data_IF_215486231082
#
_entry.id   IF_215486231082
#
_cell.length_a   1.000
_cell.length_b   1.000
_cell.length_c   1.000
_cell.angle_alpha   90.00
_cell.angle_beta   90.00
_cell.angle_gamma   90.00
#
_symmetry.space_group_name_H-M   'P 1'
#
loop_
_entity.id
_entity.type
_entity.pdbx_description
1 polymer ?
#
# COMPACT_ATOMS: atom_id res chain seq x y z
N UNK A 1 5.47 0.04 0.52
CA UNK A 1 6.36 -0.60 1.22
C UNK A 1 5.71 -1.35 2.70
N UNK A 2 5.22 0.01 3.42
CA UNK A 2 4.30 -0.81 4.73
C UNK A 2 3.48 -2.51 4.47
N UNK A 3 2.79 -2.56 2.93
CA UNK A 3 2.71 -3.53 2.93
C UNK A 3 3.50 -5.08 2.71
N UNK A 4 4.51 -4.49 2.12
CA UNK A 4 5.58 -5.44 1.99
C UNK A 4 5.87 -5.44 3.10
N UNK A 5 6.03 -5.58 4.07
CA UNK A 5 6.55 -5.46 5.35
C UNK A 5 5.78 -5.99 5.70
N UNK A 6 4.18 -5.77 5.75
CA UNK A 6 3.14 -7.00 6.50
C UNK A 6 3.13 -8.26 5.50
N UNK A 7 4.10 -8.64 4.70
CA UNK A 7 3.38 -9.96 3.76
C UNK A 7 4.65 -11.10 4.91
N UNK A 8 4.25 -12.20 4.67
CA UNK A 8 5.36 -13.02 5.22
C UNK A 8 6.18 -12.83 5.13
N UNK A 9 7.56 -13.24 5.87
CA UNK A 9 8.99 -12.98 5.95
C UNK A 9 9.26 -14.38 4.89
N UNK A 10 8.99 -15.46 4.38
CA UNK A 10 9.49 -16.51 3.60
C UNK A 10 9.21 -15.97 2.19
N UNK A 11 8.85 -14.68 1.98
CA UNK A 11 8.07 -14.66 0.24
C UNK A 11 9.27 -13.55 0.26
N UNK A 12 9.94 -14.06 -1.20
CA UNK A 12 10.24 -13.14 -1.86
C UNK A 12 9.62 -12.02 -2.18
N UNK A 13 10.15 -10.58 -2.18
CA UNK A 13 9.36 -9.57 -2.82
C UNK A 13 10.02 -8.75 -3.61
N UNK A 14 9.53 -8.10 -4.80
CA UNK A 14 10.54 -7.23 -5.37
C UNK A 14 8.88 -5.79 -5.74
N UNK A 15 9.54 -4.65 -5.18
CA UNK A 15 8.91 -3.89 -5.72
C UNK A 15 9.09 -2.80 -7.22
N UNK A 16 8.32 -2.56 -8.06
CA UNK A 16 8.45 -1.62 -9.29
C UNK A 16 7.46 -0.67 -8.80
N UNK A 17 8.12 0.73 -8.16
CA UNK A 17 6.96 1.81 -8.44
C UNK A 17 7.60 2.40 -9.70
N UNK A 18 6.58 2.48 -10.46
CA UNK A 18 6.24 3.01 -11.88
C UNK A 18 6.19 4.47 -12.19
N UNK A 19 6.56 5.09 -10.99
CA UNK A 19 7.02 6.68 -11.11
C UNK A 19 8.52 6.86 -11.57
N UNK A 20 9.17 5.91 -11.08
CA UNK A 20 10.64 5.57 -11.49
C UNK A 20 11.58 4.48 -11.77
N UNK A 21 10.41 3.51 -12.19
CA UNK A 21 10.75 2.36 -12.59
C UNK A 21 9.56 2.15 -13.96
N UNK A 22 10.36 1.25 -14.45
CA UNK A 22 9.47 0.81 -15.68
C UNK A 22 9.10 -0.49 -15.44
N UNK A 23 7.68 -1.21 -15.45
CA UNK A 23 7.46 -2.34 -15.09
C UNK A 23 7.66 -3.16 -16.10
N UNK A 24 8.26 -4.45 -16.50
CA UNK A 24 8.22 -5.40 -17.18
C UNK A 24 7.65 -6.54 -17.38
N UNK A 25 7.46 -7.06 -18.36
CA UNK A 25 6.46 -8.61 -18.58
C UNK A 25 7.27 -9.49 -18.15
N UNK A 26 8.85 -9.50 -17.50
CA UNK A 26 9.64 -10.48 -16.68
C UNK A 26 9.56 -10.11 -15.45
N UNK A 27 9.11 -9.13 -15.17
CA UNK A 27 8.50 -8.75 -13.49
C UNK A 27 7.52 -9.28 -13.34
N UNK A 28 6.57 -9.37 -13.80
CA UNK A 28 5.21 -9.93 -13.90
C UNK A 28 5.08 -11.66 -13.93
N UNK A 29 6.00 -12.41 -14.67
CA UNK A 29 6.00 -13.56 -15.02
C UNK A 29 6.71 -14.21 -13.40
N UNK A 30 7.71 -13.24 -13.30
CA UNK A 30 8.28 -13.74 -11.69
C UNK A 30 7.62 -13.79 -10.45
N UNK A 31 5.92 -13.37 -10.63
CA UNK A 31 5.88 -13.44 -9.51
C UNK A 31 4.56 -14.20 -9.58
N UNK A 32 4.17 -14.81 -8.35
CA UNK A 32 2.95 -15.83 -7.87
C UNK A 32 1.76 -14.77 -8.34
N UNK A 33 2.53 -13.61 -7.15
CA UNK A 33 1.19 -12.33 -7.12
C UNK A 33 1.52 -11.21 -7.11
N UNK A 34 0.72 -10.45 -7.98
CA UNK A 34 1.03 -9.30 -8.57
C UNK A 34 -0.06 -8.10 -7.01
N UNK A 35 0.93 -7.53 -6.14
CA UNK A 35 -0.04 -6.64 -5.35
C UNK A 35 0.14 -5.35 -6.05
N UNK A 36 -1.63 -4.53 -6.29
CA UNK A 36 -1.49 -3.82 -7.25
C UNK A 36 -1.68 -2.07 -6.06
N UNK A 37 -1.33 -1.23 -5.59
CA UNK A 37 -1.51 -0.01 -4.96
C UNK A 37 -1.76 1.18 -5.70
N UNK A 38 -2.51 2.18 -5.47
CA UNK A 38 -2.69 3.05 -6.93
C UNK A 38 -3.49 4.06 -6.23
N UNK A 39 -3.59 5.21 -6.65
CA UNK A 39 -4.54 6.78 -6.50
C UNK A 39 -5.32 6.58 -7.47
N UNK A 40 -6.41 7.79 -7.38
CA UNK A 40 -7.13 7.54 -8.41
C UNK A 40 -6.83 8.28 -9.65
N UNK A 41 -5.69 9.13 -9.86
CA UNK A 41 -5.19 9.54 -11.05
C UNK A 41 -4.27 8.43 -11.76
N UNK A 42 -3.93 7.59 -11.46
CA UNK A 42 -3.07 6.07 -12.01
C UNK A 42 -4.39 4.84 -12.37
N UNK A 43 -5.06 5.78 -12.54
CA UNK A 43 -6.44 4.81 -13.17
C UNK A 43 -6.34 4.22 -14.47
N UNK A 44 -5.85 4.86 -15.35
CA UNK A 44 -5.23 4.76 -16.78
C UNK A 44 -3.97 3.90 -16.69
N UNK A 45 -2.50 3.70 -15.75
CA UNK A 45 -1.88 2.56 -15.60
C UNK A 45 -1.81 1.85 -14.90
N UNK A 46 -2.75 1.57 -14.08
CA UNK A 46 -4.04 0.25 -13.46
C UNK A 46 -4.44 -0.74 -14.76
N UNK A 47 -5.08 0.02 -14.98
CA UNK A 47 -6.15 -0.89 -16.25
C UNK A 47 -4.78 -1.60 -16.87
N UNK A 48 -3.63 -0.63 -17.66
CA UNK A 48 -2.92 -1.80 -18.81
C UNK A 48 -1.78 -2.90 -17.53
N UNK A 49 -1.20 -2.17 -16.41
CA UNK A 49 -1.21 -3.45 -15.75
C UNK A 49 -1.67 -4.78 -15.52
N UNK A 50 -3.31 -4.23 -15.21
CA UNK A 50 -4.12 -5.58 -14.92
C UNK A 50 -4.24 -6.65 -16.56
N UNK A 51 -4.66 -5.80 -17.40
CA UNK A 51 -4.33 -6.78 -18.78
C UNK A 51 -3.23 -7.19 -19.06
N UNK A 52 -1.87 -6.36 -18.68
CA UNK A 52 -0.49 -7.31 -18.83
C UNK A 52 -0.71 -9.04 -18.01
N UNK A 53 -1.45 -8.42 -16.72
CA UNK A 53 -1.39 -9.68 -15.46
C UNK A 53 -2.05 -10.35 -16.31
N UNK A 54 -3.15 -10.46 -16.54
CA UNK A 54 -4.52 -11.23 -16.82
C UNK A 54 -3.71 -11.97 -18.25
N UNK A 55 -2.73 -10.99 -19.46
CA UNK A 55 -2.70 -12.11 -20.39
C UNK A 55 -1.69 -12.84 -20.19
N UNK A 56 -1.06 -12.60 -19.29
CA UNK A 56 0.39 -13.63 -18.40
C UNK A 56 -0.34 -14.89 -17.28
N UNK A 57 -1.03 -14.46 -17.57
CA UNK A 57 -1.96 -15.64 -16.48
C UNK A 57 -1.04 -15.29 -14.77
N UNK A 58 -1.17 -14.07 -14.54
CA UNK A 58 -0.84 -13.73 -13.35
C UNK A 58 -1.72 -13.50 -12.20
N UNK A 59 -1.69 -14.08 -10.88
CA UNK A 59 -3.04 -13.13 -10.28
C UNK A 59 -2.72 -11.58 -9.30
N UNK A 60 -3.64 -11.63 -8.96
CA UNK A 60 -3.84 -10.00 -8.73
C UNK A 60 -4.61 -9.67 -7.63
N UNK A 61 -3.80 -9.13 -6.64
CA UNK A 61 -4.44 -8.20 -5.42
C UNK A 61 -4.06 -6.92 -5.57
N UNK A 62 -5.41 -6.14 -5.12
CA UNK A 62 -5.63 -4.84 -5.31
C UNK A 62 -6.24 -4.28 -4.12
N UNK A 63 -5.33 -2.93 -3.86
CA UNK A 63 -5.74 -2.38 -2.66
C UNK A 63 -5.39 -0.62 -2.53
N UNK A 64 -5.44 -0.24 -1.57
CA UNK A 64 -5.12 0.90 -2.00
C UNK A 64 -6.55 2.45 -2.02
N UNK A 65 -6.33 3.58 -2.35
CA UNK A 65 -7.52 4.65 -2.45
C UNK A 65 -8.21 4.31 -3.94
N UNK A 66 -7.44 4.06 -4.49
CA UNK A 66 -7.81 3.72 -5.87
C UNK A 66 -9.50 2.91 -5.62
N UNK A 67 -8.78 1.09 -5.29
CA UNK A 67 -9.88 0.30 -5.64
C UNK A 67 -10.63 0.76 -3.82
N UNK A 68 -10.51 1.00 -2.73
CA UNK A 68 -11.14 1.45 -1.52
C UNK A 68 -12.57 2.21 -1.98
N UNK A 69 -12.51 2.99 -3.06
CA UNK A 69 -13.62 3.86 -3.41
C UNK A 69 -14.34 2.97 -4.68
N UNK A 70 -13.71 2.86 -5.80
CA UNK A 70 -14.17 2.53 -6.85
C UNK A 70 -13.45 0.41 -7.62
N UNK A 71 -13.79 -0.36 -6.81
CA UNK A 71 -13.17 -1.73 -7.13
C UNK A 71 -13.95 -2.13 -8.25
N UNK A 72 -15.41 -2.06 -8.11
CA UNK A 72 -16.62 -2.73 -9.08
C UNK A 72 -15.60 -2.47 -10.31
N UNK A 73 -15.55 -1.68 -10.92
CA UNK A 73 -14.53 -1.05 -12.09
C UNK A 73 -13.70 -2.16 -12.46
N UNK A 74 -13.18 -3.21 -12.06
CA UNK A 74 -12.16 -3.97 -12.28
C UNK A 74 -12.13 -5.58 -11.90
N UNK A 75 -13.19 -5.80 -12.57
CA UNK A 75 -13.63 -7.53 -12.65
C UNK A 75 -12.51 -8.27 -12.42
N UNK A 76 -11.26 -7.96 -13.29
CA UNK A 76 -10.12 -8.65 -14.00
C UNK A 76 -9.46 -8.75 -12.19
N UNK A 77 -9.70 -8.43 -11.45
CA UNK A 77 -8.72 -8.93 -10.08
C UNK A 77 -9.16 -9.91 -9.12
N UNK A 78 -8.51 -10.46 -8.77
CA UNK A 78 -8.95 -11.92 -8.49
C UNK A 78 -9.11 -11.56 -6.86
N UNK A 79 -8.66 -10.58 -6.12
CA UNK A 79 -8.66 -10.84 -4.98
C UNK A 79 -8.19 -8.84 -4.39
N UNK A 80 -9.61 -8.68 -3.58
CA UNK A 80 -9.36 -6.74 -3.33
C UNK A 80 -9.08 -6.71 -1.79
N UNK A 81 -8.03 -5.95 -1.81
CA UNK A 81 -7.77 -5.65 0.19
C UNK A 81 -8.36 -4.71 -0.10
N UNK A 82 -9.73 -3.73 0.64
CA UNK A 82 -9.60 -2.60 0.83
C UNK A 82 -10.03 -2.15 1.99
N UNK A 83 -9.92 -0.56 2.28
CA UNK A 83 -9.44 0.25 3.41
C UNK A 83 -8.14 -0.52 3.97
N UNK A 84 -7.91 -0.10 5.14
CA UNK A 84 -6.66 -0.26 5.63
C UNK A 84 -5.76 -1.35 5.64
N UNK A 85 -4.48 -1.63 5.28
CA UNK A 85 -4.62 -3.07 5.05
C UNK A 85 -3.57 -3.55 6.35
N UNK A 86 -3.76 -3.03 7.13
CA UNK A 86 -3.80 -3.62 8.96
C UNK A 86 -4.72 -4.43 9.38
N UNK A 87 -5.90 -4.21 9.03
CA UNK A 87 -7.17 -4.57 9.17
C UNK A 87 -7.61 -6.25 8.04
N UNK A 88 -7.41 -5.32 6.80
CA UNK A 88 -7.80 -6.16 5.55
C UNK A 88 -6.62 -7.73 4.78
N UNK A 89 -5.63 -7.23 5.04
CA UNK A 89 -4.39 -8.22 4.83
C UNK A 89 -4.18 -9.11 5.55
N UNK A 90 -4.14 -9.20 6.67
CA UNK A 90 -3.74 -10.53 7.76
C UNK A 90 -5.28 -11.35 7.42
N UNK A 91 -6.68 -11.03 6.84
CA UNK A 91 -7.35 -11.99 6.87
C UNK A 91 -7.40 -12.45 5.34
N UNK A 92 -6.70 -11.95 4.28
CA UNK A 92 -6.84 -12.59 3.10
C UNK A 92 -5.27 -13.36 2.94
N UNK A 93 -4.46 -13.02 3.99
CA UNK A 93 -3.15 -14.20 4.37
C UNK A 93 -4.01 -15.60 4.59
N UNK A 94 -4.08 -15.30 5.87
CA UNK A 94 -4.68 -16.39 6.44
C UNK A 94 -5.78 -17.55 5.56
N UNK A 95 -6.58 -16.75 4.88
CA UNK A 95 -7.41 -18.00 3.84
C UNK A 95 -6.71 -18.19 2.71
N UNK A 96 -5.47 -17.64 2.36
CA UNK A 96 -4.39 -17.43 1.10
C UNK A 96 -3.52 -19.22 1.38
N UNK A 97 -3.64 -18.90 2.68
CA UNK A 97 -2.87 -20.36 3.57
C UNK A 97 -3.50 -21.49 3.90
N UNK A 98 -5.08 -21.10 3.92
CA UNK A 98 -5.78 -22.65 3.73
C UNK A 98 -6.46 -22.68 2.71
N UNK A 99 -5.48 -22.02 1.10
CA UNK A 99 -6.10 -22.32 -0.30
C UNK A 99 -7.82 -22.18 -0.34
N UNK A 100 -7.96 -21.02 0.15
CA UNK A 100 -9.63 -20.50 -0.11
C UNK A 100 -9.48 -19.18 -0.09
N UNK A 101 -9.07 -18.42 -0.28
CA UNK A 101 -9.29 -16.79 -0.42
C UNK A 101 -10.77 -16.52 -0.77
N UNK A 102 -10.82 -15.51 -0.31
CA UNK A 102 -12.38 -14.76 -0.75
C UNK A 102 -11.74 -13.60 -1.91
N UNK A 103 -13.01 -12.96 -2.54
CA UNK A 103 -12.91 -12.00 -3.22
C UNK A 103 -12.42 -10.73 -2.82
N UNK A 104 -13.33 -10.59 -1.71
CA UNK A 104 -13.46 -9.07 -1.51
C UNK A 104 -13.05 -9.40 0.01
N UNK A 105 -12.02 -8.65 0.78
CA UNK A 105 -11.54 -8.35 2.11
C UNK A 105 -12.10 -6.78 2.20
N UNK A 106 -12.99 -6.53 3.12
CA UNK A 106 -13.20 -4.81 3.58
C UNK A 106 -13.24 -4.97 5.10
N UNK A 107 -13.33 -3.45 5.32
CA UNK A 107 -13.70 -3.38 6.93
C UNK A 107 -14.04 -2.06 7.27
N UNK A 108 -15.05 -1.58 8.02
CA UNK A 108 -15.32 -0.43 8.59
C UNK A 108 -14.26 0.03 10.16
N UNK A 109 -13.38 -1.59 10.22
CA UNK A 109 -12.71 -1.19 11.46
C UNK A 109 -11.30 -0.23 10.89
N UNK A 110 -10.82 1.01 12.25
CA UNK A 110 -9.60 1.60 11.67
C UNK A 110 -8.59 0.98 12.74
N UNK A 111 -7.63 0.51 12.08
CA UNK A 111 -6.65 0.21 12.84
C UNK A 111 -6.09 0.98 13.98
N UNK A 112 -5.32 0.25 15.08
CA UNK A 112 -4.00 1.27 15.94
C UNK A 112 -3.05 1.58 14.85
N UNK A 113 -2.78 2.64 14.27
CA UNK A 113 -1.55 2.91 13.32
C UNK A 113 -0.04 2.84 14.58
N UNK A 114 -0.28 2.95 15.63
CA UNK A 114 1.26 2.78 16.36
C UNK A 114 1.14 1.07 16.10
N UNK A 115 0.59 0.17 15.65
CA UNK A 115 1.16 -1.36 15.49
C UNK A 115 1.81 -1.33 13.94
N UNK A 116 1.48 -0.44 13.21
CA UNK A 116 2.12 -0.30 11.46
C UNK A 116 3.35 -0.66 11.08
N UNK A 117 4.15 -1.73 10.61
CA UNK A 117 5.18 -2.07 10.80
C UNK A 117 5.90 -0.86 10.67
N UNK A 118 7.33 -0.70 10.25
CA UNK A 118 8.73 -0.08 9.55
C UNK A 118 8.32 -0.47 8.32
N UNK A 119 8.51 0.89 7.14
CA UNK A 119 8.36 0.52 5.96
C UNK A 119 9.50 -0.28 5.22
N UNK A 120 9.26 -1.20 4.36
CA UNK A 120 10.53 -2.11 4.07
C UNK A 120 11.35 -1.83 3.00
N UNK A 121 11.95 -0.49 3.49
CA UNK A 121 13.03 0.59 2.62
C UNK A 121 13.92 -0.25 1.97
N UNK A 122 14.43 -1.96 2.10
CA UNK A 122 15.33 -2.63 1.56
C UNK A 122 14.74 -2.72 0.01
N UNK A 123 13.30 -2.91 -0.19
CA UNK A 123 12.64 -2.57 -1.75
C UNK A 123 13.37 -1.62 -2.63
N UNK A 124 13.22 -0.70 -1.94
CA UNK A 124 14.03 0.67 -3.14
C UNK A 124 15.18 0.87 -3.10
N UNK A 125 15.47 1.34 -4.47
CA UNK A 125 17.18 2.11 -4.31
C UNK A 125 16.63 3.71 -4.16
N UNK A 126 17.11 4.03 -2.86
CA UNK A 126 16.60 5.19 -2.50
C UNK A 126 17.56 6.51 -3.40
N UNK A 127 18.60 5.93 -4.67
CA UNK A 127 19.20 7.15 -4.93
C UNK A 127 18.30 7.70 -6.59
N UNK A 128 16.85 6.93 -6.66
CA UNK A 128 15.76 7.31 -7.98
C UNK A 128 14.92 8.28 -7.45
N UNK A 129 15.47 8.35 -5.67
CA UNK A 129 13.95 9.58 -5.22
C UNK A 129 14.17 10.94 -4.94
N UNK A 130 14.25 11.63 -4.87
CA UNK A 130 14.14 13.35 -4.27
C UNK A 130 14.24 13.24 -3.28
N UNK A 131 12.69 12.82 -2.18
CA UNK A 131 12.56 12.54 -0.77
C UNK A 131 12.13 11.23 -0.20
N UNK A 132 11.78 10.95 0.61
CA UNK A 132 11.11 9.69 1.06
C UNK A 132 10.25 10.79 2.12
N UNK A 133 9.43 9.43 2.05
CA UNK A 133 7.93 10.00 2.54
C UNK A 133 7.69 8.99 3.72
N UNK A 134 7.01 9.83 4.66
CA UNK A 134 7.00 8.95 6.04
C UNK A 134 5.20 9.32 6.56
N UNK A 135 4.76 8.89 7.42
CA UNK A 135 3.14 9.04 7.79
C UNK A 135 3.49 8.61 9.28
N UNK A 136 3.08 9.88 9.92
CA UNK A 136 2.74 10.20 11.26
C UNK A 136 1.37 9.83 11.84
N UNK A 137 0.23 10.58 11.14
CA UNK A 137 -0.54 10.39 11.29
C UNK A 137 -1.76 10.00 9.75
N UNK A 138 -3.23 10.05 10.41
CA UNK A 138 -3.93 9.45 9.51
C UNK A 138 -5.73 9.60 10.15
N UNK A 139 -6.46 10.24 9.79
CA UNK A 139 -7.65 11.09 9.78
C UNK A 139 -7.76 12.44 9.59
N UNK A 140 -9.03 13.02 9.41
CA UNK A 140 -9.18 14.28 9.63
C UNK A 140 -10.40 15.02 10.15
N UNK A 141 -10.39 15.33 11.43
CA UNK A 141 -11.73 15.94 11.91
C UNK A 141 -12.66 16.67 10.95
N UNK A 142 -12.07 17.13 9.81
CA UNK A 142 -12.64 17.97 9.07
C UNK A 142 -13.94 17.48 8.18
N UNK A 143 -14.61 18.32 7.61
CA UNK A 143 -15.75 17.60 6.65
C UNK A 143 -15.38 18.59 5.66
N UNK A 144 -14.58 19.00 4.56
CA UNK A 144 -14.28 19.29 3.41
C UNK A 144 -14.74 18.66 2.10
N UNK A 145 -15.82 19.27 1.87
CA UNK A 145 -17.24 19.00 0.53
C UNK A 145 -15.80 18.21 -1.08
N UNK A 146 -15.32 18.07 -0.95
CA UNK A 146 -14.07 17.89 -1.96
C UNK A 146 -12.94 16.68 -1.44
N UNK A 147 -13.29 16.66 -0.16
CA UNK A 147 -11.51 15.52 0.76
C UNK A 147 -12.14 14.38 0.61
N UNK A 148 -11.87 13.00 0.22
CA UNK A 148 -11.82 11.70 0.72
C UNK A 148 -11.35 10.88 1.69
N UNK A 149 -10.47 12.29 2.37
CA UNK A 149 -9.62 11.65 3.30
C UNK A 149 -10.79 10.71 4.54
N UNK A 150 -11.69 11.54 5.13
CA UNK A 150 -12.54 11.07 6.16
C UNK A 150 -13.22 9.67 5.30
N UNK A 151 -13.49 9.52 4.51
CA UNK A 151 -14.43 8.23 3.84
C UNK A 151 -13.26 6.81 3.82
N UNK A 152 -11.53 7.38 3.78
CA UNK A 152 -10.61 6.23 3.15
C UNK A 152 -10.26 6.13 4.63
N UNK A 153 -9.77 7.07 6.01
CA UNK A 153 -9.00 7.10 7.17
C UNK A 153 -9.70 7.38 8.06
N UNK A 154 -11.26 8.40 7.84
CA UNK A 154 -12.42 8.08 9.63
C UNK A 154 -11.96 9.47 9.78
N UNK A 155 -13.14 10.44 10.26
CA UNK A 155 -12.49 11.85 11.32
C UNK A 155 -11.79 11.71 12.28
N UNK A 156 -11.46 10.47 13.08
CA UNK A 156 -10.69 10.43 14.22
C UNK A 156 -9.32 10.65 13.95
N UNK A 157 -8.76 11.79 14.38
CA UNK A 157 -6.74 11.50 13.95
C UNK A 157 -6.35 10.15 14.33
N UNK A 158 -6.00 9.89 14.22
CA UNK A 158 -4.71 8.46 14.37
C UNK A 158 -3.58 8.56 14.35
N UNK A 159 -2.80 8.88 15.35
CA UNK A 159 -1.25 8.77 15.56
C UNK A 159 -0.53 7.36 15.56
N UNK A 160 0.88 7.54 15.11
CA UNK A 160 2.19 6.60 15.84
C UNK A 160 3.00 7.51 16.91
N UNK A 161 3.49 6.20 17.59
CA UNK A 161 4.31 6.89 18.76
C UNK A 161 5.52 7.86 18.24
N UNK A 162 5.90 8.50 18.86
CA UNK A 162 7.15 9.50 18.36
C UNK A 162 8.17 8.17 18.36
N UNK A 163 8.07 7.03 18.81
CA UNK A 163 9.63 5.71 19.29
C UNK A 163 9.29 5.55 17.77
N UNK A 164 8.17 5.05 17.28
CA UNK A 164 8.07 4.44 15.78
C UNK A 164 8.34 5.19 14.75
N UNK A 165 8.11 6.68 14.55
CA UNK A 165 8.15 7.41 13.68
C UNK A 165 10.06 7.70 13.86
N UNK A 166 10.55 7.89 14.71
CA UNK A 166 11.89 8.02 14.98
C UNK A 166 12.54 6.43 14.24
N UNK A 167 12.10 5.48 14.96
CA UNK A 167 12.30 4.17 14.10
C UNK A 167 12.53 3.96 12.84
N UNK A 168 11.12 4.37 11.69
CA UNK A 168 11.04 4.54 10.13
C UNK A 168 12.16 5.36 10.28
N UNK A 169 12.70 6.85 10.68
CA UNK A 169 14.11 7.36 10.36
C UNK A 169 15.10 7.29 10.25
N UNK A 170 15.78 6.54 11.57
CA UNK A 170 16.59 5.65 12.20
C UNK A 170 17.04 4.70 10.30
N UNK A 171 15.85 3.64 10.27
CA UNK A 171 15.80 2.50 9.26
C UNK A 171 16.30 3.25 8.34
N UNK A 172 15.73 4.79 7.85
CA UNK A 172 15.91 5.45 6.63
C UNK A 172 17.52 5.97 6.40
N UNK A 173 17.88 6.49 7.50
CA UNK A 173 19.23 6.62 7.65
C UNK A 173 20.25 6.03 8.00
N UNK A 174 20.16 4.86 8.31
CA UNK A 174 21.31 3.25 8.36
C UNK A 174 20.87 2.72 6.89
N UNK A 175 20.21 3.27 6.16
CA UNK A 175 20.25 2.79 4.56
C UNK A 175 21.01 3.72 3.88
N UNK A 176 21.64 4.41 4.45
CA UNK A 176 22.48 5.96 4.18
C UNK A 176 21.61 6.76 3.18
N UNK A 177 19.90 6.36 4.30
CA UNK A 177 19.54 8.14 3.39
C UNK A 177 20.20 9.79 3.59
N UNK A 178 19.98 10.61 3.41
CA UNK A 178 20.92 11.65 4.26
C UNK A 178 19.91 13.17 3.34
N UNK A 179 18.72 12.68 2.28
CA UNK A 179 17.86 13.45 1.53
C UNK A 179 16.74 13.97 2.55
N UNK A 180 15.81 14.84 1.78
CA UNK A 180 14.22 15.24 2.64
C UNK A 180 13.58 14.39 2.91
N UNK A 181 13.08 14.55 4.04
CA UNK A 181 11.58 13.36 4.29
C UNK A 181 10.58 14.05 4.55
N UNK A 182 9.34 14.03 3.75
CA UNK A 182 8.32 14.90 3.57
C UNK A 182 6.78 13.92 4.32
N UNK A 183 6.35 14.55 5.43
CA UNK A 183 5.65 13.61 6.27
C UNK A 183 3.92 14.00 5.48
N UNK A 184 3.43 12.92 5.38
CA UNK A 184 2.29 12.99 4.07
C UNK A 184 0.87 12.94 5.15
N UNK A 185 1.06 13.52 6.00
CA UNK A 185 -0.26 13.24 7.06
C UNK A 185 -1.38 13.96 6.30
N UNK A 186 -2.91 13.75 6.68
CA UNK A 186 -4.06 13.95 6.08
C UNK A 186 -4.25 15.64 6.63
N UNK A 187 -3.99 15.55 8.16
CA UNK A 187 -3.96 16.79 8.96
C UNK A 187 -2.84 16.62 9.95
N UNK A 188 -1.21 17.61 9.75
CA UNK A 188 -0.69 17.74 10.29
C UNK A 188 -1.19 18.52 11.50
N UNK A 189 -1.23 17.99 12.71
CA UNK A 189 -1.86 18.81 14.04
C UNK A 189 -0.72 18.45 15.34
#
# INVERSE_FOLDING_TARGET
>A
LTVAAMLPGEWEKKLVDMNVTRLTDDDIRWADYVFISAMVVQQNSVKEVIARCKRLNTKIVAGGPLFTTGYEEYEEVEHFVLGEAEVTLPLFLEDLGKGCPQHIYASDTRPEISKTPIPLWSLINTKTYSSMNVQYSRGCPFNCEFCDIILLNGHTPRTKDKEQLLAELEELYHRGWRGGVFIVDDNFI
#
